data_IF_280633445742
#
_entry.id   IF_280633445742
#
_cell.length_a   1.000
_cell.length_b   1.000
_cell.length_c   1.000
_cell.angle_alpha   90.00
_cell.angle_beta   90.00
_cell.angle_gamma   90.00
#
_symmetry.space_group_name_H-M   'P 1'
#
loop_
_entity.id
_entity.type
_entity.pdbx_description
1 polymer ?
#
# COMPACT_ATOMS: atom_id res chain seq x y z
N UNK A 1 5.52 5.57 5.61
CA UNK A 1 4.02 6.45 6.28
C UNK A 1 3.26 4.84 7.13
N UNK A 2 2.13 5.15 8.14
CA UNK A 2 1.98 4.08 8.79
C UNK A 2 0.11 4.67 9.12
N UNK A 3 -0.45 3.48 8.63
CA UNK A 3 -2.14 4.21 8.80
C UNK A 3 -2.78 3.24 9.64
N UNK A 4 -3.31 3.40 10.42
CA UNK A 4 -4.82 2.26 11.01
C UNK A 4 -5.67 1.49 10.39
N UNK A 5 -6.24 0.46 10.13
CA UNK A 5 -6.66 -0.08 9.43
C UNK A 5 -8.12 0.40 9.30
N UNK A 6 -8.57 1.49 10.67
CA UNK A 6 -9.90 1.67 10.66
C UNK A 6 -9.71 3.21 9.60
N UNK A 7 -8.70 3.46 9.08
CA UNK A 7 -8.09 4.76 8.87
C UNK A 7 -7.48 5.64 9.76
N UNK A 8 -7.40 6.82 9.60
CA UNK A 8 -6.43 7.68 10.32
C UNK A 8 -5.00 7.09 10.53
N UNK A 9 -4.14 8.35 10.50
CA UNK A 9 -2.45 8.57 10.09
C UNK A 9 -1.98 8.26 11.70
N UNK A 10 -1.41 7.06 11.55
CA UNK A 10 -0.53 6.69 13.11
C UNK A 10 1.10 7.68 12.98
N UNK A 11 1.95 7.42 11.95
CA UNK A 11 3.02 7.84 11.88
C UNK A 11 3.46 8.35 10.40
N UNK A 12 4.29 9.40 10.35
CA UNK A 12 4.80 9.55 8.83
C UNK A 12 6.13 10.13 8.42
N UNK A 13 6.89 10.02 7.66
CA UNK A 13 7.94 10.79 7.80
C UNK A 13 8.82 10.68 6.00
N UNK A 14 9.68 11.41 6.02
CA UNK A 14 10.28 11.40 4.88
C UNK A 14 9.47 11.93 4.08
N UNK A 15 9.58 11.85 2.80
CA UNK A 15 8.98 12.21 1.69
C UNK A 15 6.97 12.08 1.69
N UNK A 16 6.69 11.26 2.41
CA UNK A 16 5.29 10.57 2.54
C UNK A 16 4.74 11.90 4.51
N UNK A 17 5.57 12.68 4.76
CA UNK A 17 5.40 12.90 5.79
C UNK A 17 4.57 14.53 5.85
N UNK A 18 3.60 14.08 6.72
CA UNK A 18 1.94 14.70 7.07
C UNK A 18 1.08 14.28 5.70
N UNK A 19 1.28 14.14 4.71
CA UNK A 19 0.22 13.93 3.96
C UNK A 19 -0.86 12.72 3.95
N UNK A 20 -1.83 13.84 4.87
CA UNK A 20 -3.13 12.79 4.95
C UNK A 20 -3.99 12.29 4.10
N UNK A 21 -4.21 13.40 2.81
CA UNK A 21 -4.75 12.98 1.90
C UNK A 21 -4.64 11.81 0.78
N UNK A 22 -2.35 11.60 0.59
CA UNK A 22 -2.22 10.49 0.36
C UNK A 22 -2.75 9.25 1.36
N UNK A 23 -2.66 8.97 2.73
CA UNK A 23 -3.06 8.13 3.72
C UNK A 23 -4.59 7.93 3.33
N UNK A 24 -5.23 9.12 2.96
CA UNK A 24 -6.71 8.19 2.77
C UNK A 24 -6.64 7.87 1.50
N UNK A 25 -6.43 7.96 0.84
CA UNK A 25 -6.19 7.16 -0.75
C UNK A 25 -5.86 5.91 -0.94
N UNK A 26 -4.54 5.79 -0.34
CA UNK A 26 -3.76 3.91 0.29
C UNK A 26 -5.12 3.67 1.13
N UNK A 27 -5.50 3.95 1.99
CA UNK A 27 -6.43 3.25 2.77
C UNK A 27 -7.78 2.64 2.32
N UNK A 28 -8.51 4.01 1.27
CA UNK A 28 -9.42 3.49 0.53
C UNK A 28 -8.98 2.73 -0.57
N UNK A 29 -8.20 2.86 -0.97
CA UNK A 29 -7.30 1.59 -2.23
C UNK A 29 -7.22 0.22 -1.50
N UNK A 30 -6.74 -0.21 -0.08
CA UNK A 30 -6.10 -1.05 0.43
C UNK A 30 -7.77 -1.48 0.99
N UNK A 31 -8.59 -0.89 1.50
CA UNK A 31 -10.08 -1.51 1.59
C UNK A 31 -11.11 -1.77 0.46
N UNK A 32 -10.82 -1.32 -0.43
CA UNK A 32 -11.95 -1.54 -1.69
C UNK A 32 -10.81 -2.99 -2.18
N UNK A 33 -9.62 -2.73 -2.29
CA UNK A 33 -9.14 -4.32 -2.50
C UNK A 33 -9.48 -5.82 -2.02
N UNK A 34 -9.77 -4.97 -0.53
CA UNK A 34 -9.75 -6.45 0.66
C UNK A 34 -11.17 -6.60 0.94
N UNK A 35 -12.28 -5.73 0.13
CA UNK A 35 -13.87 -5.58 0.77
C UNK A 35 -13.89 -6.70 -0.77
N UNK A 36 -13.81 -6.25 -2.21
CA UNK A 36 -13.66 -6.84 -3.19
C UNK A 36 -12.87 -8.35 -3.34
N UNK A 37 -13.78 -9.32 -3.63
CA UNK A 37 -13.12 -10.50 -3.93
C UNK A 37 -12.77 -10.22 -5.71
N UNK A 38 -11.99 -9.21 -6.09
CA UNK A 38 -12.18 -8.63 -7.35
C UNK A 38 -10.62 -9.13 -7.84
N UNK A 39 -10.00 -9.35 -7.87
CA UNK A 39 -8.87 -9.92 -7.92
C UNK A 39 -8.90 -11.88 -7.93
N UNK A 40 -10.36 -11.92 -8.14
CA UNK A 40 -10.31 -13.60 -8.24
C UNK A 40 -10.03 -14.15 -9.50
N UNK A 41 -8.84 -14.43 -10.07
CA UNK A 41 -8.63 -15.63 -11.11
C UNK A 41 -8.45 -16.72 -10.10
N UNK A 42 -9.90 -17.37 -9.94
CA UNK A 42 -10.36 -18.19 -8.98
C UNK A 42 -8.59 -19.40 -8.86
N UNK A 43 -8.66 -19.41 -7.34
CA UNK A 43 -7.69 -20.75 -6.38
C UNK A 43 -7.63 -20.61 -5.04
N UNK A 44 -8.77 -20.97 -4.46
CA UNK A 44 -7.99 -20.72 -2.98
C UNK A 44 -6.58 -20.00 -2.11
N UNK A 45 -6.65 -19.11 -1.63
CA UNK A 45 -6.19 -18.24 -0.96
C UNK A 45 -6.66 -16.78 -0.82
N UNK A 46 -7.77 -16.41 -0.63
CA UNK A 46 -8.44 -15.17 -0.96
C UNK A 46 -7.87 -13.89 -0.04
N UNK A 47 -6.80 -12.78 -0.94
CA UNK A 47 -6.41 -11.89 -0.49
C UNK A 47 -5.02 -11.12 -1.41
N UNK A 48 -4.86 -10.16 -0.91
CA UNK A 48 -3.24 -9.65 -1.61
C UNK A 48 -2.05 -9.36 -0.58
N UNK A 49 -0.78 -10.01 -0.68
CA UNK A 49 -0.13 -9.72 -0.09
C UNK A 49 0.92 -8.26 -0.05
N UNK A 50 0.79 -7.80 -1.22
CA UNK A 50 1.90 -6.52 -1.30
C UNK A 50 0.91 -5.99 -2.58
N UNK A 51 0.62 -4.62 -2.69
CA UNK A 51 0.29 -4.01 -3.12
C UNK A 51 1.00 -2.91 -3.72
N UNK A 52 1.53 -2.12 -4.98
CA UNK A 52 2.10 -1.30 -5.73
C UNK A 52 1.81 -0.96 -6.65
N UNK A 53 2.16 0.79 -6.72
CA UNK A 53 1.79 1.40 -7.50
C UNK A 53 3.18 1.86 -7.80
N UNK A 54 3.47 1.79 -9.90
CA UNK A 54 4.28 2.46 -9.83
C UNK A 54 3.95 3.67 -10.77
N UNK A 55 5.41 4.52 -10.34
CA UNK A 55 5.31 5.50 -11.19
C UNK A 55 6.50 5.83 -12.03
N UNK A 56 6.73 6.53 -13.21
CA UNK A 56 8.33 6.88 -13.25
C UNK A 56 9.53 6.85 -13.02
N UNK A 57 9.53 7.28 -11.84
CA UNK A 57 10.97 7.45 -11.26
C UNK A 57 10.62 6.78 -10.06
N UNK A 58 9.59 6.47 -9.39
CA UNK A 58 9.48 6.13 -7.90
C UNK A 58 7.79 5.20 -7.94
N UNK A 59 8.12 4.32 -6.98
CA UNK A 59 6.70 3.28 -7.16
C UNK A 59 6.37 3.49 -5.31
N UNK A 60 5.56 3.17 -5.00
CA UNK A 60 4.70 2.48 -3.32
C UNK A 60 4.62 1.37 -3.59
N UNK A 61 4.82 0.87 -2.23
CA UNK A 61 4.22 -0.23 -1.64
C UNK A 61 3.68 -0.25 -1.10
N UNK A 62 2.24 -0.98 -0.50
CA UNK A 62 1.63 -1.62 0.64
C UNK A 62 1.65 -2.45 0.93
N UNK A 63 1.73 -2.92 2.12
CA UNK A 63 0.96 -4.11 2.81
C UNK A 63 0.27 -3.79 4.23
N UNK A 64 -0.23 -4.79 4.65
CA UNK A 64 -0.98 -4.90 5.39
C UNK A 64 -0.34 -5.86 6.62
N UNK A 65 -0.20 -5.27 7.78
CA UNK A 65 0.04 -6.25 9.00
C UNK A 65 -0.25 -5.46 10.19
N UNK A 66 -0.31 -6.87 11.65
CA UNK A 66 -0.83 -6.21 12.75
C UNK A 66 -1.86 -5.01 12.74
N UNK A 67 -3.17 -5.11 11.96
CA UNK A 67 -4.06 -4.19 11.73
C UNK A 67 -3.63 -2.25 11.28
N UNK A 68 -2.48 -2.42 10.76
CA UNK A 68 -1.62 -1.36 9.99
C UNK A 68 -0.93 -1.55 8.26
N UNK A 69 -1.59 -0.68 8.16
CA UNK A 69 -1.51 0.00 6.67
C UNK A 69 -0.44 0.62 6.83
N UNK A 70 1.28 -0.52 5.81
CA UNK A 70 2.31 0.38 5.84
C UNK A 70 2.68 0.72 4.51
N UNK A 71 2.93 1.87 4.30
CA UNK A 71 3.30 2.52 2.81
C UNK A 71 4.60 3.19 2.90
N UNK A 72 5.45 2.61 1.80
CA UNK A 72 6.68 3.30 1.68
C UNK A 72 6.40 3.22 0.09
N UNK A 73 7.49 4.52 -0.08
CA UNK A 73 7.83 5.65 -1.19
C UNK A 73 9.35 4.73 -1.51
N UNK A 74 9.72 3.97 -3.02
CA UNK A 74 11.02 3.84 -3.20
C UNK A 74 11.03 4.62 -4.32
N UNK A 75 12.31 4.96 -4.47
CA UNK A 75 12.74 5.45 -5.78
C UNK A 75 13.09 4.12 -7.02
N UNK A 76 12.96 4.42 -8.15
CA UNK A 76 12.80 3.27 -8.90
C UNK A 76 14.26 2.81 -9.30
N UNK A 77 14.57 1.73 -8.97
CA UNK A 77 16.11 1.26 -9.74
C UNK A 77 16.07 0.43 -10.42
N UNK A 78 15.97 -0.20 -12.09
CA UNK A 78 15.64 -0.72 -12.48
C UNK A 78 15.90 -2.38 -11.66
N UNK A 79 17.12 -2.45 -11.07
CA UNK A 79 16.96 -3.68 -10.19
C UNK A 79 16.75 -3.82 -9.32
N UNK A 80 15.73 -3.41 -8.40
CA UNK A 80 14.91 -3.17 -7.20
C UNK A 80 14.00 -4.52 -7.33
N UNK A 81 14.63 -5.46 -5.65
CA UNK A 81 13.62 -6.78 -5.73
C UNK A 81 12.43 -6.78 -5.54
N UNK A 82 11.37 -4.87 -4.60
CA UNK A 82 10.37 -4.99 -4.58
C UNK A 82 9.38 -5.05 -5.94
N UNK A 83 10.39 -5.11 -7.12
CA UNK A 83 9.10 -4.98 -8.12
C UNK A 83 9.01 -6.39 -8.92
N UNK A 84 9.88 -7.08 -8.59
CA UNK A 84 9.54 -8.10 -9.49
C UNK A 84 8.63 -9.46 -8.28
#
# INVERSE_FOLDING_TARGET
MVIHEKGGLISSGGELEYNEGAAEIFHKMVKECADKKLISLAGSESGFRKLSVQFEDHFYVVAVSNKKIHVVKRRYHPTDPALV
#
